data_IF_022431302609
#
_entry.id   IF_022431302609
#
_cell.length_a   1.000
_cell.length_b   1.000
_cell.length_c   1.000
_cell.angle_alpha   90.00
_cell.angle_beta   90.00
_cell.angle_gamma   90.00
#
_symmetry.space_group_name_H-M   'P 1'
#
loop_
_entity.id
_entity.type
_entity.pdbx_description
1 polymer ?
#
# COMPACT_ATOMS: atom_id res chain seq x y z
N UNK A 1 -28.57 -31.85 -11.57
CA UNK A 1 -27.15 -31.03 -10.90
C UNK A 1 -27.04 -31.65 -8.93
N UNK A 2 -25.97 -32.52 -9.22
CA UNK A 2 -25.41 -33.18 -8.34
C UNK A 2 -24.88 -32.01 -7.42
N UNK A 3 -25.19 -31.46 -5.89
CA UNK A 3 -24.07 -31.06 -5.24
C UNK A 3 -23.25 -31.70 -4.75
N UNK A 4 -21.75 -31.65 -4.60
CA UNK A 4 -20.91 -32.09 -4.08
C UNK A 4 -20.93 -31.66 -3.35
N UNK A 5 -21.14 -31.93 -1.60
CA UNK A 5 -21.25 -31.18 -0.78
C UNK A 5 -19.36 -31.87 -0.03
N UNK A 6 -19.23 -30.71 -0.07
CA UNK A 6 -17.03 -30.91 0.82
C UNK A 6 -17.47 -31.13 1.96
N UNK A 7 -17.65 -32.66 2.39
CA UNK A 7 -17.34 -32.82 3.80
C UNK A 7 -15.96 -32.65 4.46
N UNK A 8 -15.55 -31.81 4.30
CA UNK A 8 -14.18 -31.51 4.72
C UNK A 8 -14.55 -30.54 6.18
N UNK A 9 -13.47 -31.06 6.97
CA UNK A 9 -13.54 -30.37 8.51
C UNK A 9 -14.46 -30.17 9.11
N UNK A 10 -14.69 -31.20 10.37
CA UNK A 10 -15.41 -31.05 11.30
C UNK A 10 -14.50 -31.37 12.57
N UNK A 11 -13.07 -30.78 12.53
CA UNK A 11 -12.58 -31.07 13.84
C UNK A 11 -12.23 -29.12 14.37
N UNK A 12 -12.43 -29.12 15.19
CA UNK A 12 -12.43 -27.88 16.23
C UNK A 12 -10.89 -27.19 15.74
N UNK A 13 -11.03 -26.33 15.40
CA UNK A 13 -9.78 -25.42 15.41
C UNK A 13 -8.89 -25.50 16.41
N UNK A 14 -7.64 -25.52 16.90
CA UNK A 14 -6.80 -25.28 18.09
C UNK A 14 -7.26 -24.06 19.20
N UNK A 15 -7.89 -23.11 19.33
CA UNK A 15 -8.45 -22.96 19.96
C UNK A 15 -9.61 -22.79 20.37
N UNK A 16 -10.53 -23.60 19.54
CA UNK A 16 -11.81 -24.14 20.47
C UNK A 16 -11.70 -25.37 21.30
N UNK A 17 -13.05 -25.13 21.95
CA UNK A 17 -13.13 -26.64 23.15
C UNK A 17 -12.81 -27.90 22.11
N UNK A 18 -11.82 -28.61 22.95
CA UNK A 18 -11.44 -30.03 22.10
C UNK A 18 -12.42 -31.13 22.43
N UNK A 19 -12.97 -32.00 22.19
CA UNK A 19 -14.10 -32.87 22.27
C UNK A 19 -14.10 -33.92 23.88
N UNK A 20 -12.75 -33.69 24.06
CA UNK A 20 -11.91 -34.37 25.29
C UNK A 20 -11.63 -33.52 26.62
N UNK A 21 -12.02 -32.06 25.91
CA UNK A 21 -11.40 -31.28 27.50
C UNK A 21 -12.66 -30.60 27.53
N UNK A 22 -12.82 -30.88 29.68
CA UNK A 22 -13.91 -30.10 29.99
C UNK A 22 -14.74 -28.53 29.71
N UNK A 23 -15.59 -28.32 29.88
CA UNK A 23 -15.66 -26.78 29.97
C UNK A 23 -14.89 -26.38 30.68
N UNK A 24 -15.22 -26.72 32.03
CA UNK A 24 -13.66 -26.20 33.15
C UNK A 24 -12.36 -26.00 32.73
N UNK A 25 -12.12 -26.49 32.10
CA UNK A 25 -10.60 -26.62 31.41
C UNK A 25 -10.39 -25.70 30.15
N UNK A 26 -11.84 -25.64 29.37
CA UNK A 26 -11.81 -25.01 28.13
C UNK A 26 -12.08 -23.24 29.31
N UNK A 27 -12.62 -22.99 29.44
CA UNK A 27 -12.66 -21.51 30.13
C UNK A 27 -11.44 -21.33 30.90
N UNK A 28 -10.36 -22.07 31.39
CA UNK A 28 -9.05 -21.46 32.05
C UNK A 28 -8.50 -21.51 30.85
N UNK A 29 -8.37 -22.49 29.62
CA UNK A 29 -7.68 -22.15 28.67
C UNK A 29 -7.76 -20.89 27.91
N UNK A 30 -9.28 -20.58 27.55
CA UNK A 30 -9.85 -18.98 27.64
C UNK A 30 -8.70 -18.23 27.81
N UNK A 31 -9.11 -18.00 29.59
CA UNK A 31 -8.18 -17.04 30.26
C UNK A 31 -6.49 -17.21 29.99
N UNK A 32 -6.46 -18.44 29.79
CA UNK A 32 -4.84 -18.49 29.48
C UNK A 32 -3.86 -17.79 28.01
N UNK A 33 -5.06 -17.88 27.64
CA UNK A 33 -5.15 -17.85 25.58
C UNK A 33 -4.61 -16.07 25.92
N UNK A 34 -6.33 -15.38 26.76
CA UNK A 34 -6.43 -14.00 26.49
C UNK A 34 -5.59 -13.08 26.97
N UNK A 35 -4.57 -14.11 27.84
CA UNK A 35 -3.08 -13.00 28.63
C UNK A 35 -2.62 -12.86 27.71
N UNK A 36 -2.42 -12.97 26.52
CA UNK A 36 -0.87 -12.57 25.86
C UNK A 36 0.17 -13.37 26.14
N UNK A 37 1.36 -12.25 25.98
CA UNK A 37 2.64 -12.38 25.88
C UNK A 37 2.80 -12.60 27.82
N UNK A 38 1.80 -12.19 28.19
CA UNK A 38 1.94 -12.31 29.61
C UNK A 38 1.25 -13.85 30.38
N UNK A 39 1.06 -14.16 29.55
CA UNK A 39 0.10 -15.93 29.88
C UNK A 39 0.39 -16.41 30.99
N UNK A 40 0.09 -17.51 31.87
CA UNK A 40 0.82 -17.50 33.24
C UNK A 40 -0.37 -18.64 33.68
N UNK A 41 0.09 -20.23 34.19
CA UNK A 41 -0.72 -20.93 34.62
C UNK A 41 -1.06 -20.53 35.97
N UNK A 42 -0.23 -19.86 36.43
CA UNK A 42 0.04 -19.26 38.03
C UNK A 42 -1.41 -18.57 38.31
N UNK A 43 -0.98 -17.40 37.15
CA UNK A 43 -2.03 -16.41 37.03
C UNK A 43 -3.66 -17.09 36.88
N UNK A 44 -3.72 -17.55 35.72
CA UNK A 44 -5.35 -18.39 35.55
C UNK A 44 -5.86 -18.87 36.67
N UNK A 45 -4.66 -19.82 37.57
CA UNK A 45 -5.11 -20.62 38.82
C UNK A 45 -5.41 -19.48 40.01
N UNK A 46 -4.83 -18.24 39.87
CA UNK A 46 -5.44 -17.73 40.95
C UNK A 46 -6.67 -17.02 40.72
N UNK A 47 -6.91 -16.52 39.32
CA UNK A 47 -7.85 -15.78 38.72
C UNK A 47 -9.40 -16.56 38.87
N UNK A 48 -9.29 -18.14 38.10
CA UNK A 48 -10.12 -18.76 38.31
C UNK A 48 -10.46 -19.70 39.64
N UNK A 49 -9.99 -19.03 40.74
CA UNK A 49 -9.94 -19.93 41.98
C UNK A 49 -9.40 -21.61 41.88
N UNK A 50 -8.70 -21.76 41.24
CA UNK A 50 -8.23 -23.15 41.27
C UNK A 50 -6.62 -23.74 41.87
N UNK A 51 -6.19 -24.38 42.44
CA UNK A 51 -5.21 -25.21 42.06
C UNK A 51 -4.04 -24.85 40.78
N UNK A 52 -3.00 -24.39 41.37
CA UNK A 52 -1.87 -24.19 40.06
C UNK A 52 -1.95 -25.66 39.60
N UNK A 53 -1.30 -26.69 40.17
CA UNK A 53 -1.48 -27.96 39.62
C UNK A 53 -2.30 -28.04 39.02
N UNK A 54 -3.75 -28.47 39.19
CA UNK A 54 -4.86 -28.58 38.84
C UNK A 54 -4.86 -27.66 36.82
N UNK A 55 -4.60 -27.02 37.21
CA UNK A 55 -4.23 -25.85 35.52
C UNK A 55 -3.16 -26.27 34.94
N UNK A 56 -2.31 -26.60 35.47
CA UNK A 56 -1.10 -27.03 34.92
C UNK A 56 -1.10 -28.25 34.29
N UNK A 57 -1.84 -29.50 34.68
CA UNK A 57 -2.26 -30.55 34.38
C UNK A 57 -2.80 -30.63 33.21
N UNK A 58 -4.07 -30.00 33.31
CA UNK A 58 -4.88 -29.22 31.88
C UNK A 58 -4.01 -28.83 31.02
N UNK A 59 -3.46 -27.30 31.02
CA UNK A 59 -2.49 -27.20 30.01
C UNK A 59 -1.38 -27.63 29.24
N UNK A 60 -1.01 -29.29 30.22
CA UNK A 60 -0.36 -30.45 29.55
C UNK A 60 -1.17 -31.03 28.78
N UNK A 61 -2.04 -31.05 29.06
CA UNK A 61 -2.79 -32.73 28.79
C UNK A 61 -3.84 -31.97 27.41
N UNK A 62 -3.85 -31.09 27.76
CA UNK A 62 -4.98 -30.25 26.05
C UNK A 62 -3.96 -29.28 25.57
N UNK A 63 -2.59 -29.20 25.55
CA UNK A 63 -1.17 -28.57 24.62
C UNK A 63 -1.77 -27.04 24.31
N UNK A 64 -1.98 -26.33 25.87
CA UNK A 64 -2.19 -25.20 25.71
C UNK A 64 -1.66 -23.96 25.48
N UNK A 65 0.04 -24.43 25.47
CA UNK A 65 0.86 -23.39 25.19
C UNK A 65 0.77 -23.71 23.63
N UNK A 66 0.88 -24.52 22.44
CA UNK A 66 0.47 -24.82 20.81
C UNK A 66 -0.56 -24.45 20.64
N UNK A 67 -1.87 -24.51 21.36
CA UNK A 67 -2.83 -23.65 21.09
C UNK A 67 -2.77 -22.17 21.08
N UNK A 68 -2.64 -22.01 22.10
CA UNK A 68 -2.31 -20.09 21.92
C UNK A 68 -1.22 -19.84 21.20
N UNK A 69 -0.53 -20.48 21.08
CA UNK A 69 0.87 -19.92 19.71
C UNK A 69 0.06 -19.88 18.06
N UNK A 70 -1.29 -21.20 17.95
CA UNK A 70 -1.89 -21.10 16.98
C UNK A 70 -2.71 -19.75 17.01
N UNK A 71 -3.09 -19.28 18.22
CA UNK A 71 -4.51 -18.21 18.51
C UNK A 71 -3.60 -16.64 18.15
N UNK A 72 -2.54 -16.57 18.25
CA UNK A 72 -1.77 -15.61 18.17
C UNK A 72 -0.92 -15.21 16.85
N UNK A 73 -1.05 -16.32 16.20
CA UNK A 73 -0.47 -16.80 14.67
C UNK A 73 -1.58 -15.98 13.64
N UNK A 74 -2.99 -16.75 14.21
CA UNK A 74 -4.30 -16.78 13.59
C UNK A 74 -4.88 -15.38 13.61
N UNK A 75 -4.47 -14.35 15.20
CA UNK A 75 -4.93 -13.37 15.35
C UNK A 75 -3.98 -12.19 14.18
N UNK A 76 -2.66 -12.58 14.34
CA UNK A 76 -1.34 -11.58 13.94
C UNK A 76 -1.89 -12.00 12.38
N UNK A 77 -2.51 -13.25 11.40
CA UNK A 77 -2.94 -13.11 10.37
C UNK A 77 -3.85 -11.97 9.59
N UNK A 78 -4.49 -12.45 10.53
CA UNK A 78 -6.20 -11.81 10.53
C UNK A 78 -5.60 -9.82 10.93
N UNK A 79 -4.83 -9.41 11.70
CA UNK A 79 -4.60 -7.67 11.60
C UNK A 79 -3.83 -7.69 10.37
N UNK A 80 -2.75 -8.51 10.34
CA UNK A 80 -2.29 -8.45 8.81
C UNK A 80 -2.65 -7.75 7.33
N UNK A 81 -3.86 -8.84 7.42
CA UNK A 81 -5.01 -9.14 6.51
C UNK A 81 -5.57 -7.28 6.28
N UNK A 82 -5.84 -7.65 7.38
CA UNK A 82 -7.12 -6.02 7.88
C UNK A 82 -6.36 -4.45 7.32
N UNK A 83 -4.96 -4.88 8.17
CA UNK A 83 -4.00 -2.99 7.69
C UNK A 83 -4.03 -3.39 6.32
N UNK A 84 -3.42 -4.43 5.49
CA UNK A 84 -3.16 -4.29 4.01
C UNK A 84 -4.30 -3.61 3.45
N UNK A 85 -5.98 -4.41 3.88
CA UNK A 85 -6.93 -3.66 3.31
C UNK A 85 -7.22 -2.65 3.71
N UNK A 86 -6.61 -1.74 4.89
CA UNK A 86 -6.99 -0.60 4.96
C UNK A 86 -5.92 0.30 4.36
N UNK A 87 -4.79 0.15 4.13
CA UNK A 87 -3.81 0.35 3.50
C UNK A 87 -4.21 0.47 1.87
N UNK A 88 -4.69 -0.41 1.14
CA UNK A 88 -5.51 -0.29 -0.06
C UNK A 88 -6.49 0.93 -0.25
N UNK A 89 -7.38 0.53 0.75
CA UNK A 89 -8.99 1.16 0.60
C UNK A 89 -8.38 2.75 0.72
N UNK A 90 -7.75 3.06 1.91
CA UNK A 90 -7.16 4.39 2.23
C UNK A 90 -6.15 5.38 0.97
N UNK A 91 -5.18 4.13 0.08
CA UNK A 91 -4.34 4.51 -1.26
C UNK A 91 -5.50 4.72 -2.43
N UNK A 92 -6.44 4.41 -2.75
CA UNK A 92 -7.97 3.89 -3.22
C UNK A 92 -8.65 5.35 -3.35
N UNK A 93 -8.68 5.62 -1.95
CA UNK A 93 -9.17 7.12 -1.75
C UNK A 93 -8.39 8.41 -1.76
N UNK A 94 -7.26 8.60 -1.35
CA UNK A 94 -6.45 9.41 -2.14
C UNK A 94 -5.76 9.68 -3.61
N UNK A 95 -6.00 8.68 -4.15
CA UNK A 95 -6.14 8.27 -5.90
C UNK A 95 -7.35 8.90 -6.54
N UNK A 96 -8.63 8.84 -5.55
CA UNK A 96 -9.71 9.31 -6.14
C UNK A 96 -9.94 10.75 -5.92
N UNK A 97 -9.45 11.28 -5.03
CA UNK A 97 -9.21 12.71 -4.40
C UNK A 97 -8.65 13.39 -5.32
N UNK A 98 -7.29 13.00 -5.82
CA UNK A 98 -6.23 13.63 -6.72
C UNK A 98 -6.20 13.63 -7.62
N UNK A 99 -7.15 12.82 -8.68
CA UNK A 99 -7.54 13.63 -9.66
C UNK A 99 -8.75 14.09 -9.94
N UNK A 100 -9.76 14.51 -9.16
CA UNK A 100 -10.54 14.82 -8.87
C UNK A 100 -10.57 16.17 -8.59
N UNK A 101 -9.20 16.60 -7.75
CA UNK A 101 -8.61 18.49 -7.78
C UNK A 101 -7.65 18.29 -8.97
N UNK A 102 -7.44 17.26 -9.83
CA UNK A 102 -6.56 17.52 -11.13
C UNK A 102 -7.69 18.36 -12.34
N UNK A 103 -9.21 17.05 -12.29
CA UNK A 103 -9.86 17.15 -12.83
C UNK A 103 -10.55 18.49 -12.76
N UNK A 104 -10.41 19.53 -11.53
CA UNK A 104 -11.19 20.62 -11.28
C UNK A 104 -10.16 22.05 -11.81
N UNK A 105 -8.71 21.59 -11.45
CA UNK A 105 -8.16 22.37 -11.78
C UNK A 105 -8.04 22.15 -13.79
N UNK A 106 -7.92 21.03 -14.53
CA UNK A 106 -8.27 21.33 -15.86
C UNK A 106 -9.91 21.85 -16.06
N UNK A 107 -10.81 21.94 -15.64
CA UNK A 107 -11.61 22.43 -15.99
C UNK A 107 -11.74 23.66 -15.85
N UNK A 108 -10.85 24.73 -14.66
CA UNK A 108 -10.86 25.66 -14.41
C UNK A 108 -9.85 26.34 -15.79
N UNK A 109 -8.94 25.54 -16.13
CA UNK A 109 -7.62 26.22 -17.20
C UNK A 109 -8.13 26.27 -17.99
N UNK A 110 -9.38 25.53 -18.77
CA UNK A 110 -9.98 25.76 -19.98
C UNK A 110 -11.27 27.06 -19.97
N UNK A 111 -11.36 27.51 -18.80
CA UNK A 111 -12.48 28.96 -18.80
C UNK A 111 -11.53 29.85 -17.78
N UNK A 112 -9.90 29.57 -17.67
CA UNK A 112 -9.69 30.61 -16.98
C UNK A 112 -9.26 32.22 -18.46
N UNK A 113 -9.27 33.35 -17.79
CA UNK A 113 -9.22 34.17 -18.90
C UNK A 113 -7.62 34.79 -17.93
N UNK A 114 -6.51 34.64 -19.06
CA UNK A 114 -5.10 34.28 -18.26
C UNK A 114 -4.66 35.76 -18.20
N UNK A 115 -5.47 36.71 -18.14
CA UNK A 115 -5.03 37.99 -18.02
C UNK A 115 -5.98 38.57 -16.78
N UNK A 116 -6.13 37.78 -16.19
CA UNK A 116 -7.15 38.73 -14.96
C UNK A 116 -6.87 37.39 -13.45
N UNK A 117 -6.11 36.39 -13.69
CA UNK A 117 -5.57 35.37 -12.62
C UNK A 117 -6.18 35.12 -11.62
N UNK A 118 -6.44 33.57 -11.37
CA UNK A 118 -6.21 32.96 -9.98
C UNK A 118 -4.68 31.88 -10.25
N UNK A 119 -4.76 31.49 -11.21
CA UNK A 119 -3.51 30.93 -11.77
C UNK A 119 -2.66 30.17 -10.38
N UNK A 120 -2.84 30.46 -9.75
CA UNK A 120 -1.99 30.19 -8.21
C UNK A 120 -2.33 28.95 -7.74
N UNK A 121 -4.02 29.08 -7.98
CA UNK A 121 -5.16 27.91 -6.84
C UNK A 121 -5.22 26.87 -7.67
N UNK A 122 -4.96 27.24 -9.00
CA UNK A 122 -4.87 26.10 -10.31
C UNK A 122 -4.01 25.10 -9.99
N UNK A 123 -2.78 25.75 -10.06
CA UNK A 123 -1.64 25.08 -9.69
C UNK A 123 -1.21 24.22 -8.43
N UNK A 124 -1.63 25.15 -7.46
CA UNK A 124 -1.67 24.38 -6.07
C UNK A 124 -2.95 22.76 -6.12
N UNK A 125 -3.84 23.39 -6.79
CA UNK A 125 -4.98 21.84 -7.03
C UNK A 125 -4.10 20.79 -7.51
N UNK A 126 -3.44 21.62 -8.70
CA UNK A 126 -2.78 20.06 -9.60
C UNK A 126 -1.90 19.52 -8.60
N UNK A 127 -1.22 20.75 -8.12
CA UNK A 127 0.40 20.00 -7.36
C UNK A 127 -0.33 19.37 -6.28
N UNK A 128 -1.51 19.21 -5.65
CA UNK A 128 -2.30 18.68 -4.55
C UNK A 128 -2.38 17.25 -4.95
N UNK A 129 -3.14 17.36 -6.01
CA UNK A 129 -3.86 15.84 -6.71
C UNK A 129 -2.68 15.38 -7.05
N UNK A 130 -1.31 15.91 -7.26
CA UNK A 130 -0.28 14.77 -8.13
C UNK A 130 0.40 14.09 -6.75
N UNK A 131 0.57 14.89 -5.69
CA UNK A 131 1.22 14.54 -4.18
C UNK A 131 0.47 13.60 -3.63
N UNK A 132 -1.45 13.93 -3.88
CA UNK A 132 -2.05 12.54 -3.40
C UNK A 132 -1.81 11.12 -3.92
N UNK A 133 -1.79 11.13 -5.85
CA UNK A 133 -1.23 10.26 -5.85
C UNK A 133 -0.40 9.28 -6.19
N UNK A 134 0.90 10.04 -5.91
CA UNK A 134 2.21 9.05 -5.64
C UNK A 134 2.34 9.00 -3.84
N UNK A 135 1.55 9.59 -3.16
CA UNK A 135 1.31 8.96 -1.62
C UNK A 135 0.37 7.51 -1.77
N UNK A 136 -0.47 7.45 -2.89
CA UNK A 136 -1.72 6.60 -3.05
C UNK A 136 -0.58 5.32 -3.78
N UNK A 137 0.37 5.72 -4.49
CA UNK A 137 1.22 4.52 -4.93
C UNK A 137 2.23 3.88 -4.37
N UNK A 138 2.64 4.76 -3.35
CA UNK A 138 3.68 4.69 -2.49
C UNK A 138 5.07 4.89 -3.23
N UNK A 139 5.07 5.83 -4.06
CA UNK A 139 5.73 6.71 -4.64
C UNK A 139 6.63 7.52 -3.77
N UNK A 140 8.05 7.32 -3.24
CA UNK A 140 8.34 8.14 -2.23
C UNK A 140 7.98 9.79 -3.03
N UNK A 141 7.81 10.91 -2.38
CA UNK A 141 7.77 12.69 -2.66
C UNK A 141 8.86 12.75 -3.36
N UNK A 142 10.52 12.67 -2.86
CA UNK A 142 11.56 12.71 -3.11
C UNK A 142 12.43 11.32 -3.51
N UNK A 143 12.44 10.85 -5.05
CA UNK A 143 13.46 9.87 -5.17
C UNK A 143 15.06 10.53 -5.17
N UNK A 144 15.42 9.75 -3.76
CA UNK A 144 17.32 10.33 -3.91
C UNK A 144 18.10 9.27 -4.71
N UNK A 145 18.24 9.56 -5.46
CA UNK A 145 19.32 7.63 -6.82
C UNK A 145 20.54 8.85 -5.81
N UNK A 146 21.10 7.76 -5.24
CA UNK A 146 22.54 8.38 -5.10
C UNK A 146 23.76 7.12 -6.10
N UNK A 147 24.86 7.52 -5.83
CA UNK A 147 25.81 6.58 -6.44
C UNK A 147 25.81 4.86 -5.39
N UNK A 148 26.63 4.19 -6.02
CA UNK A 148 26.95 2.54 -5.94
C UNK A 148 26.86 2.55 -4.14
N UNK A 149 27.83 3.50 -3.66
CA UNK A 149 28.39 3.54 -2.32
C UNK A 149 27.17 4.79 -1.25
N UNK A 150 26.02 4.76 -1.71
CA UNK A 150 25.29 5.86 -1.14
C UNK A 150 25.75 7.75 -1.33
N UNK A 151 27.12 7.60 -2.29
CA UNK A 151 27.80 8.66 -2.08
C UNK A 151 27.12 9.81 -3.64
N UNK A 152 27.40 11.11 -3.68
CA UNK A 152 27.01 11.29 -4.94
C UNK A 152 27.26 10.91 -5.99
N UNK A 153 26.41 11.07 -7.37
CA UNK A 153 26.66 10.58 -8.33
C UNK A 153 27.92 10.86 -8.90
N UNK A 154 28.25 10.68 -9.43
CA UNK A 154 29.36 11.06 -10.07
C UNK A 154 29.02 11.06 -11.22
N UNK A 155 28.51 12.56 -11.91
CA UNK A 155 28.68 13.30 -13.50
C UNK A 155 30.06 13.55 -13.86
N UNK A 156 30.39 12.65 -14.49
CA UNK A 156 31.76 13.05 -15.31
C UNK A 156 31.42 14.63 -15.92
N UNK A 157 32.13 15.67 -15.35
CA UNK A 157 31.63 16.58 -15.57
C UNK A 157 32.10 16.85 -16.95
N UNK A 158 31.50 16.71 -18.11
CA UNK A 158 31.39 17.26 -19.33
C UNK A 158 32.60 18.58 -19.19
N UNK A 159 33.43 18.29 -20.12
CA UNK A 159 34.81 19.52 -20.32
C UNK A 159 34.23 20.53 -20.56
N UNK A 160 34.09 21.75 -20.64
CA UNK A 160 33.73 23.64 -21.56
C UNK A 160 33.33 23.26 -23.02
N UNK A 161 34.66 22.23 -23.62
CA UNK A 161 34.37 22.19 -24.35
C UNK A 161 33.44 21.00 -24.87
N UNK A 162 33.21 19.82 -24.32
CA UNK A 162 32.28 18.68 -24.57
C UNK A 162 30.29 19.66 -23.98
N UNK A 163 30.42 20.48 -23.13
CA UNK A 163 29.82 21.28 -23.31
C UNK A 163 28.94 21.99 -23.86
N UNK A 164 29.92 22.25 -24.72
CA UNK A 164 29.85 23.75 -25.82
C UNK A 164 29.40 22.85 -27.58
N UNK A 165 29.99 21.43 -27.35
CA UNK A 165 29.44 20.69 -29.00
C UNK A 165 28.12 19.80 -28.65
N UNK A 166 27.79 19.55 -27.17
CA UNK A 166 26.78 19.66 -27.03
C UNK A 166 25.35 19.97 -26.64
N UNK A 167 25.58 21.56 -26.35
CA UNK A 167 24.88 22.73 -26.60
C UNK A 167 24.32 23.00 -27.91
N UNK A 168 25.78 22.99 -28.84
CA UNK A 168 25.28 22.98 -30.36
C UNK A 168 24.52 22.36 -30.92
N UNK A 169 24.30 21.03 -30.34
CA UNK A 169 23.76 19.76 -31.21
C UNK A 169 22.60 19.94 -30.75
N UNK A 170 22.50 20.30 -29.45
CA UNK A 170 20.96 20.61 -29.06
C UNK A 170 20.19 21.35 -30.16
N UNK A 171 21.05 22.52 -30.23
CA UNK A 171 20.73 23.43 -31.12
C UNK A 171 19.60 23.59 -32.23
N UNK A 172 20.99 22.60 -32.74
CA UNK A 172 20.67 21.63 -34.23
C UNK A 172 19.62 20.96 -34.36
N UNK A 173 18.89 20.19 -33.26
CA UNK A 173 17.97 19.23 -33.53
C UNK A 173 16.82 19.88 -33.14
N UNK A 174 16.92 21.34 -32.16
CA UNK A 174 15.65 22.12 -32.06
C UNK A 174 15.24 22.92 -33.01
N UNK A 175 16.13 22.82 -33.82
CA UNK A 175 15.92 23.90 -35.30
C UNK A 175 15.36 23.05 -36.33
N UNK A 176 16.37 21.57 -36.46
CA UNK A 176 15.61 20.89 -37.37
C UNK A 176 13.87 20.26 -37.01
N UNK A 177 13.67 20.28 -35.64
CA UNK A 177 12.65 19.81 -35.07
C UNK A 177 11.48 21.04 -35.51
N UNK A 178 11.66 22.08 -35.24
CA UNK A 178 10.91 23.36 -35.17
C UNK A 178 10.40 23.42 -36.83
N UNK A 179 12.03 23.30 -37.66
CA UNK A 179 11.30 23.43 -39.22
C UNK A 179 10.61 22.10 -40.23
N UNK A 180 10.83 20.96 -39.50
CA UNK A 180 9.88 20.14 -39.72
C UNK A 180 8.19 19.88 -39.33
N UNK A 181 8.47 20.89 -38.12
CA UNK A 181 6.93 20.92 -37.45
C UNK A 181 5.62 21.04 -38.46
N UNK A 182 6.09 22.35 -39.41
CA UNK A 182 4.47 22.77 -39.95
C UNK A 182 4.76 21.67 -41.28
N UNK A 183 5.52 20.40 -41.70
CA UNK A 183 5.24 19.81 -42.72
C UNK A 183 4.51 18.52 -41.70
N UNK A 184 4.70 18.38 -40.21
CA UNK A 184 4.01 17.48 -40.03
C UNK A 184 2.70 17.76 -39.90
N UNK A 185 2.09 19.15 -39.18
CA UNK A 185 1.14 19.75 -39.20
C UNK A 185 0.14 19.65 -40.51
N UNK A 186 1.12 20.03 -41.55
CA UNK A 186 0.11 19.13 -42.68
C UNK A 186 -0.11 18.28 -43.37
N UNK A 187 0.79 17.06 -43.21
CA UNK A 187 0.32 15.42 -42.81
C UNK A 187 -0.98 15.32 -42.39
N UNK A 188 -0.64 15.56 -40.70
CA UNK A 188 -1.94 15.56 -40.05
C UNK A 188 -3.28 16.17 -40.53
N UNK A 189 -3.14 17.15 -41.52
CA UNK A 189 -4.40 17.78 -42.39
C UNK A 189 -5.10 17.35 -42.99
N UNK A 190 -4.02 16.32 -44.05
CA UNK A 190 -4.26 15.65 -44.90
C UNK A 190 -4.60 14.14 -44.76
N UNK A 191 -4.69 14.15 -43.82
CA UNK A 191 -4.92 12.54 -42.92
C UNK A 191 -6.34 12.61 -42.93
N UNK A 192 -6.63 14.08 -42.23
CA UNK A 192 -8.15 14.49 -41.58
C UNK A 192 -8.77 14.98 -42.62
N UNK A 193 -8.50 15.10 -43.67
CA UNK A 193 -9.87 15.55 -45.01
C UNK A 193 -9.71 14.34 -45.64
N UNK A 194 -8.96 13.49 -45.96
CA UNK A 194 -9.26 12.17 -46.61
C UNK A 194 -9.97 10.99 -45.70
N UNK A 195 -10.27 11.41 -44.63
CA UNK A 195 -11.42 10.85 -43.59
C UNK A 195 -12.45 11.00 -43.37
N UNK A 196 -12.82 11.93 -44.27
CA UNK A 196 -14.39 12.67 -44.53
C UNK A 196 -14.87 12.58 -45.50
#
# INVERSE_FOLDING_TARGET
>A
MTATAHTDDLSPDPWERQPDETTKAYEAFAMYRDQGARRSVRAVARESNKHVTLIGRWSSAHHWVERAAAFDADTQRQEIEAWQKQRRDSARRRAKLGQALQDKAAARLQTIDLDVINATQVAQLAREGARLEREAFGEPDRLEITGADGGPIEHAALSAEERRARAAELRRLAAERRAAMPMIERAIREVRSDAE
#
